data_IF_630810079360
#
_entry.id   IF_630810079360
#
_cell.length_a   1.000
_cell.length_b   1.000
_cell.length_c   1.000
_cell.angle_alpha   90.00
_cell.angle_beta   90.00
_cell.angle_gamma   90.00
#
_symmetry.space_group_name_H-M   'P 1'
#
loop_
_entity.id
_entity.type
_entity.pdbx_description
1 polymer ?
#
# COMPACT_ATOMS: atom_id res chain seq x y z
N UNK A 1 -21.11 17.30 -24.87
CA UNK A 1 -21.56 15.91 -25.21
C UNK A 1 -21.01 14.90 -24.41
N UNK A 2 -21.41 14.64 -23.27
CA UNK A 2 -20.71 13.69 -22.57
C UNK A 2 -21.25 12.43 -23.42
N UNK A 3 -20.56 11.69 -23.38
CA UNK A 3 -20.60 9.74 -23.75
C UNK A 3 -21.54 9.18 -22.67
N UNK A 4 -22.54 8.98 -23.22
CA UNK A 4 -23.88 8.44 -22.46
C UNK A 4 -23.59 7.52 -21.65
N UNK A 5 -22.70 6.20 -22.37
CA UNK A 5 -22.11 5.04 -22.15
C UNK A 5 -21.18 5.12 -20.47
N UNK A 6 -20.19 6.20 -21.03
CA UNK A 6 -19.36 6.69 -19.94
C UNK A 6 -19.73 7.22 -18.54
N UNK A 7 -21.14 8.10 -18.73
CA UNK A 7 -21.50 8.72 -18.04
C UNK A 7 -22.77 7.14 -16.70
N UNK A 8 -22.97 6.73 -17.95
CA UNK A 8 -23.57 5.81 -16.80
C UNK A 8 -23.04 4.57 -16.55
N UNK A 9 -21.60 4.28 -16.74
CA UNK A 9 -20.85 3.43 -16.22
C UNK A 9 -20.59 3.62 -14.76
N UNK A 10 -20.27 5.10 -14.69
CA UNK A 10 -19.85 6.07 -13.53
C UNK A 10 -20.64 5.75 -12.44
N UNK A 11 -22.15 5.95 -12.77
CA UNK A 11 -22.84 6.16 -11.58
C UNK A 11 -24.19 5.11 -11.70
N UNK A 12 -24.24 4.06 -12.56
CA UNK A 12 -25.09 2.88 -12.05
C UNK A 12 -25.34 2.15 -10.87
N UNK A 13 -24.13 2.52 -10.75
CA UNK A 13 -24.05 1.68 -8.83
C UNK A 13 -23.05 2.51 -7.83
N UNK A 14 -22.64 2.08 -6.96
CA UNK A 14 -21.59 2.00 -6.24
C UNK A 14 -20.50 1.40 -5.99
N UNK A 15 -19.38 1.91 -5.73
CA UNK A 15 -18.34 0.75 -6.28
C UNK A 15 -18.65 0.20 -4.20
N UNK A 16 -18.56 -1.31 -4.56
CA UNK A 16 -18.58 -2.21 -3.79
C UNK A 16 -17.42 -2.02 -2.56
N UNK A 17 -17.56 -2.17 -1.27
CA UNK A 17 -16.62 -2.50 -0.36
C UNK A 17 -16.96 -3.90 -0.62
N UNK A 18 -16.06 -4.43 -1.13
CA UNK A 18 -15.73 -6.22 -1.38
C UNK A 18 -15.38 -7.01 0.52
N UNK A 19 -14.94 -7.85 -0.12
CA UNK A 19 -14.35 -8.45 1.08
C UNK A 19 -12.93 -8.15 1.94
N UNK A 20 -12.42 -7.01 1.42
CA UNK A 20 -11.19 -6.83 2.19
C UNK A 20 -10.77 -5.14 1.55
N UNK A 21 -12.07 -4.41 1.13
CA UNK A 21 -11.63 -2.95 0.60
C UNK A 21 -12.65 -2.96 -0.80
N UNK A 22 -11.85 -1.39 -1.06
CA UNK A 22 -12.44 -1.04 -2.53
C UNK A 22 -11.34 -1.62 -3.78
N UNK A 23 -12.08 -1.58 -4.57
CA UNK A 23 -10.69 -1.19 -6.24
C UNK A 23 -11.42 -1.25 -7.27
N UNK A 24 -10.74 -0.17 -7.94
CA UNK A 24 -11.56 0.92 -9.54
C UNK A 24 -10.86 1.82 -9.88
N UNK A 25 -11.56 2.14 -10.87
CA UNK A 25 -10.88 3.42 -12.05
C UNK A 25 -11.31 4.45 -11.10
N UNK A 26 -9.38 5.49 -10.90
CA UNK A 26 -9.74 6.53 -10.58
C UNK A 26 -10.71 7.26 -11.58
N UNK A 27 -11.53 8.60 -10.98
CA UNK A 27 -12.54 9.38 -11.58
C UNK A 27 -13.41 9.71 -10.60
N UNK A 28 -14.17 11.04 -11.46
CA UNK A 28 -15.47 11.28 -10.67
C UNK A 28 -16.63 10.26 -11.22
N UNK A 29 -17.40 9.47 -10.09
CA UNK A 29 -18.90 8.69 -9.91
C UNK A 29 -18.74 7.99 -8.77
N UNK A 30 -19.82 7.28 -8.52
CA UNK A 30 -20.43 6.30 -7.21
C UNK A 30 -19.27 5.17 -7.48
N UNK A 31 -19.26 4.74 -8.86
CA UNK A 31 -18.40 3.08 -9.21
C UNK A 31 -17.19 3.41 -9.90
N UNK A 32 -16.40 4.65 -9.17
CA UNK A 32 -15.08 4.98 -9.25
C UNK A 32 -14.52 5.35 -7.79
N UNK A 33 -13.11 5.39 -8.06
CA UNK A 33 -11.76 5.48 -6.77
C UNK A 33 -12.01 6.91 -6.57
N UNK A 34 -11.93 7.64 -5.95
CA UNK A 34 -12.03 9.21 -5.44
C UNK A 34 -12.24 9.53 -4.49
N UNK A 35 -12.75 10.63 -3.92
CA UNK A 35 -11.81 11.51 -2.65
C UNK A 35 -13.20 10.73 -1.57
N UNK A 36 -14.78 10.75 -2.30
CA UNK A 36 -15.91 10.31 -1.94
C UNK A 36 -16.29 9.01 -1.78
N UNK A 37 -15.74 8.32 -2.22
CA UNK A 37 -15.79 6.69 -1.90
C UNK A 37 -14.73 6.22 -1.14
N UNK A 38 -13.67 7.00 -0.87
CA UNK A 38 -12.70 6.64 -0.15
C UNK A 38 -13.27 6.77 0.85
N UNK A 39 -13.84 8.10 1.55
CA UNK A 39 -14.60 8.89 2.52
C UNK A 39 -15.55 8.22 3.20
N UNK A 40 -16.48 7.54 2.18
CA UNK A 40 -17.44 6.33 2.72
C UNK A 40 -17.12 5.22 3.23
N UNK A 41 -16.24 4.83 2.72
CA UNK A 41 -15.44 3.41 3.26
C UNK A 41 -14.62 3.42 4.60
N UNK A 42 -14.08 5.02 4.75
CA UNK A 42 -13.50 5.35 5.60
C UNK A 42 -14.57 5.47 6.74
N UNK A 43 -15.54 6.10 6.72
CA UNK A 43 -16.84 6.51 7.55
C UNK A 43 -16.88 5.44 8.03
N UNK A 44 -17.63 4.05 7.24
CA UNK A 44 -18.42 2.97 7.68
C UNK A 44 -17.06 1.94 8.67
N UNK A 45 -15.86 2.27 8.01
CA UNK A 45 -15.31 1.73 8.80
C UNK A 45 -14.56 2.13 10.07
N UNK A 46 -14.67 3.88 10.26
CA UNK A 46 -14.50 4.71 11.73
C UNK A 46 -15.65 4.50 12.72
N UNK A 47 -16.72 3.87 12.40
CA UNK A 47 -18.13 3.44 12.86
C UNK A 47 -18.24 2.58 13.25
N UNK A 48 -17.28 1.40 12.53
CA UNK A 48 -17.24 -0.26 12.82
C UNK A 48 -15.97 -0.57 13.99
N UNK A 49 -15.23 0.13 14.05
CA UNK A 49 -14.20 0.31 14.82
C UNK A 49 -14.46 0.88 16.46
N UNK A 50 -15.47 2.39 16.13
CA UNK A 50 -15.96 3.10 17.21
C UNK A 50 -16.81 1.54 17.99
N UNK A 51 -17.77 1.46 17.21
CA UNK A 51 -18.44 -0.07 17.82
C UNK A 51 -17.94 -1.28 18.29
N UNK A 52 -16.85 -1.31 18.18
CA UNK A 52 -15.72 -2.67 18.96
C UNK A 52 -15.11 -2.01 20.15
N UNK A 53 -15.40 -0.46 20.23
CA UNK A 53 -13.87 -0.12 21.44
C UNK A 53 -13.00 0.23 21.15
N UNK A 54 -12.64 0.20 19.63
CA UNK A 54 -11.36 0.57 19.55
C UNK A 54 -10.71 1.54 18.90
N UNK A 55 -11.78 3.00 19.35
CA UNK A 55 -11.24 3.84 19.23
C UNK A 55 -10.10 4.95 19.54
N UNK A 56 -9.83 4.15 20.88
CA UNK A 56 -8.32 4.44 21.32
C UNK A 56 -6.64 3.97 20.92
N UNK A 57 -7.05 2.99 20.10
CA UNK A 57 -5.83 2.07 19.46
C UNK A 57 -5.62 3.09 18.20
N UNK A 58 -6.39 3.54 17.23
CA UNK A 58 -5.37 4.30 16.21
C UNK A 58 -6.23 3.02 14.74
N UNK A 59 -5.24 3.90 13.09
CA UNK A 59 -5.26 3.33 12.11
C UNK A 59 -3.55 3.65 12.22
N UNK A 60 -3.45 2.93 11.49
CA UNK A 60 -2.18 3.04 10.30
C UNK A 60 -2.24 2.75 9.03
N UNK A 61 -1.80 3.84 8.05
CA UNK A 61 -2.07 4.18 7.05
C UNK A 61 -0.51 4.18 6.38
N UNK A 62 -0.68 3.07 5.07
CA UNK A 62 0.09 3.05 4.12
C UNK A 62 -0.05 2.92 2.70
N UNK A 63 0.41 2.99 1.65
CA UNK A 63 0.48 3.39 0.14
C UNK A 63 1.29 3.44 -0.90
N UNK A 64 0.94 3.35 -2.08
CA UNK A 64 1.78 2.91 -2.90
C UNK A 64 2.53 4.25 -3.55
N UNK A 65 3.12 3.79 -4.95
CA UNK A 65 3.24 4.49 -5.99
C UNK A 65 1.72 5.19 -6.89
N UNK A 66 0.97 4.97 -7.04
CA UNK A 66 -0.52 5.12 -7.49
C UNK A 66 -1.06 6.46 -8.00
N UNK A 67 -0.89 6.86 -8.65
CA UNK A 67 -1.77 7.95 -8.90
C UNK A 67 -2.63 8.42 -7.80
N UNK A 68 -3.16 9.13 -7.00
CA UNK A 68 -3.73 9.38 -6.32
C UNK A 68 -3.60 8.74 -4.58
N UNK A 69 -2.53 7.85 -4.47
CA UNK A 69 -2.27 7.06 -3.34
C UNK A 69 -2.19 7.72 -2.17
N UNK A 70 -1.22 8.94 -2.07
CA UNK A 70 -0.86 9.92 -0.74
C UNK A 70 -2.10 10.85 -0.78
N UNK A 71 -2.93 10.97 -1.41
CA UNK A 71 -4.45 12.31 -1.46
C UNK A 71 -5.45 11.07 -1.22
N UNK A 72 -5.62 10.13 -1.30
CA UNK A 72 -6.18 8.84 -0.65
C UNK A 72 -6.04 8.59 1.11
N UNK A 73 -4.98 8.24 0.83
CA UNK A 73 -4.14 7.54 2.28
C UNK A 73 -4.60 9.24 3.44
N UNK A 74 -4.20 10.42 2.68
CA UNK A 74 -4.46 11.68 3.72
C UNK A 74 -6.31 11.97 4.14
N UNK A 75 -6.74 11.59 2.52
CA UNK A 75 -8.75 11.58 3.03
C UNK A 75 -8.90 10.85 4.12
N UNK A 76 -8.44 9.72 3.87
CA UNK A 76 -8.86 8.50 5.22
C UNK A 76 -8.29 8.66 6.19
N UNK A 77 -6.92 9.20 6.33
CA UNK A 77 -6.66 9.96 7.53
C UNK A 77 -7.91 11.01 8.32
N UNK A 78 -7.64 12.28 7.34
CA UNK A 78 -8.48 13.04 7.97
C UNK A 78 -10.23 13.05 8.13
N UNK A 79 -10.60 12.04 7.78
CA UNK A 79 -12.13 11.11 8.19
C UNK A 79 -11.88 9.93 9.45
N UNK A 80 -10.99 9.96 9.45
CA UNK A 80 -10.74 8.91 11.06
C UNK A 80 -10.31 9.82 12.24
N UNK A 81 -9.07 11.15 11.48
CA UNK A 81 -9.31 11.89 12.52
C UNK A 81 -10.46 13.02 12.95
N UNK A 82 -11.51 13.10 12.06
CA UNK A 82 -12.73 13.86 12.38
C UNK A 82 -13.41 12.67 12.92
N UNK A 83 -13.68 11.38 13.15
CA UNK A 83 -14.05 10.89 13.89
C UNK A 83 -13.69 10.39 15.54
N UNK A 84 -12.47 11.09 15.94
CA UNK A 84 -11.90 11.46 17.04
C UNK A 84 -10.63 9.76 16.96
N UNK A 85 -10.77 9.50 16.00
CA UNK A 85 -9.69 8.02 15.77
C UNK A 85 -8.28 8.55 15.19
N UNK A 86 -7.30 8.21 15.75
CA UNK A 86 -5.75 8.98 15.42
C UNK A 86 -5.97 7.75 14.25
N UNK A 87 -4.91 8.65 13.85
CA UNK A 87 -4.35 8.42 12.43
C UNK A 87 -2.93 8.03 12.44
N UNK A 88 -1.89 7.18 11.48
CA UNK A 88 -0.31 7.29 11.61
C UNK A 88 -0.63 6.43 10.38
N UNK A 89 0.31 7.87 9.53
CA UNK A 89 0.39 8.09 8.35
C UNK A 89 1.85 7.53 7.92
N UNK A 90 2.20 6.88 7.21
CA UNK A 90 3.90 6.87 6.51
C UNK A 90 3.66 8.34 5.51
N UNK A 91 5.11 8.33 6.12
CA UNK A 91 5.84 10.13 5.25
C UNK A 91 6.01 9.85 3.60
N UNK A 92 6.28 8.33 3.40
CA UNK A 92 6.46 8.31 2.29
C UNK A 92 5.80 6.62 1.99
N UNK A 93 5.71 6.13 0.55
CA UNK A 93 5.25 4.86 0.06
C UNK A 93 5.81 3.73 0.84
N UNK A 94 5.07 2.85 1.12
CA UNK A 94 6.00 1.37 2.20
C UNK A 94 4.80 0.50 1.48
N UNK A 95 5.20 -0.90 1.90
CA UNK A 95 4.74 -1.81 1.17
C UNK A 95 3.80 -2.77 2.13
N UNK A 96 2.82 -3.18 1.67
CA UNK A 96 1.99 -4.11 2.17
C UNK A 96 2.40 -5.10 3.69
N UNK A 97 3.30 -5.77 3.60
CA UNK A 97 3.76 -6.72 4.70
C UNK A 97 4.24 -5.41 6.05
N UNK A 98 5.04 -3.97 5.46
CA UNK A 98 5.73 -3.06 6.44
C UNK A 98 3.97 -2.50 7.37
N UNK A 99 2.85 -2.59 6.76
CA UNK A 99 2.02 -1.76 7.25
C UNK A 99 1.33 -2.94 7.99
N UNK A 100 1.60 -3.97 7.76
CA UNK A 100 0.48 -5.29 8.72
C UNK A 100 1.96 -4.89 10.51
N UNK A 101 3.04 -5.02 10.10
CA UNK A 101 3.94 -4.96 10.82
C UNK A 101 3.61 -3.51 11.83
N UNK A 102 3.65 -2.72 11.06
CA UNK A 102 3.31 -1.26 11.78
C UNK A 102 2.15 -1.05 12.96
N UNK A 103 1.10 -1.53 12.10
CA UNK A 103 -0.14 -1.63 12.89
C UNK A 103 -0.30 -2.51 14.18
N UNK A 104 0.38 -3.62 14.08
CA UNK A 104 0.60 -4.41 15.17
C UNK A 104 1.92 -3.52 16.25
N UNK A 105 2.87 -3.47 15.81
CA UNK A 105 3.72 -2.23 16.62
C UNK A 105 3.08 -1.21 17.38
N UNK A 106 2.70 -0.57 16.51
CA UNK A 106 1.76 0.78 17.45
C UNK A 106 0.59 0.23 18.19
N UNK A 107 0.26 -1.19 17.74
CA UNK A 107 -0.90 -1.34 18.67
C UNK A 107 -2.35 -1.12 18.22
N UNK A 108 -2.06 -0.74 17.00
CA UNK A 108 -3.42 -0.36 15.92
C UNK A 108 -4.67 -0.96 15.98
N UNK A 109 -5.71 -0.84 16.26
CA UNK A 109 -7.28 -1.82 15.94
C UNK A 109 -7.26 -2.27 14.49
N UNK A 110 -6.85 -1.12 13.65
CA UNK A 110 -6.87 -1.74 12.32
C UNK A 110 -5.98 -1.25 11.19
N UNK A 111 -5.63 -1.44 9.99
CA UNK A 111 -4.89 -0.49 8.77
C UNK A 111 -5.63 -0.38 7.83
N UNK A 112 -4.73 0.31 6.91
CA UNK A 112 -5.58 1.06 5.52
C UNK A 112 -3.86 1.12 4.70
N UNK A 113 -4.19 -0.09 3.30
CA UNK A 113 -3.32 0.54 2.35
C UNK A 113 -4.11 0.85 1.19
N UNK A 114 -3.80 2.14 0.69
CA UNK A 114 -3.99 2.58 -0.79
C UNK A 114 -3.47 1.88 -1.72
N UNK A 115 -4.19 1.33 -2.61
CA UNK A 115 -2.98 0.66 -3.49
C UNK A 115 -3.99 -0.78 -4.35
N UNK A 116 -3.62 -0.71 -5.48
CA UNK A 116 -4.65 -1.44 -6.98
C UNK A 116 -3.79 -2.83 -7.31
N UNK A 117 -2.55 -2.94 -6.18
CA UNK A 117 -1.69 -4.34 -6.18
C UNK A 117 -0.72 -3.85 -7.83
N UNK A 118 -1.05 -4.87 -8.47
CA UNK A 118 -0.46 -5.06 -10.35
C UNK A 118 -1.41 -4.63 -11.10
N UNK A 119 -2.77 -3.73 -10.82
CA UNK A 119 -3.46 -3.67 -11.75
C UNK A 119 -3.32 -2.63 -12.50
N UNK A 120 -3.61 -2.07 -14.01
CA UNK A 120 -3.23 -0.94 -14.53
C UNK A 120 -3.03 0.28 -14.14
N UNK A 121 -2.81 1.34 -14.55
CA UNK A 121 -2.21 2.68 -13.87
C UNK A 121 -3.19 3.61 -13.82
N UNK A 122 -4.72 2.73 -14.05
CA UNK A 122 -6.22 3.89 -13.87
C UNK A 122 -6.96 3.21 -13.37
N UNK A 123 -5.98 2.50 -12.46
CA UNK A 123 -7.21 1.80 -11.20
C UNK A 123 -5.85 2.06 -9.89
N UNK A 124 -7.31 2.35 -9.04
CA UNK A 124 -6.88 2.53 -7.27
C UNK A 124 -7.50 1.48 -6.58
N UNK A 125 -6.95 1.50 -5.04
CA UNK A 125 -7.86 0.70 -4.12
C UNK A 125 -7.45 1.33 -2.46
N UNK A 126 -8.42 0.57 -2.13
CA UNK A 126 -8.63 0.37 -0.61
C UNK A 126 -8.36 -0.61 0.16
N UNK A 127 -7.83 -0.78 0.75
CA UNK A 127 -7.75 -2.52 1.62
C UNK A 127 -6.93 -2.14 2.90
N UNK A 128 -8.13 -2.92 3.70
CA UNK A 128 -8.84 -3.18 5.37
C UNK A 128 -7.82 -4.12 6.21
N UNK A 129 -7.48 -3.68 7.20
CA UNK A 129 -6.72 -5.10 7.84
C UNK A 129 -7.24 -4.97 8.98
N UNK A 130 -7.14 -5.75 9.84
CA UNK A 130 -7.33 -6.19 11.30
C UNK A 130 -6.10 -5.82 12.33
N UNK A 131 -6.62 -5.86 13.79
CA UNK A 131 -5.93 -5.75 14.59
C UNK A 131 -4.07 -6.93 14.68
N UNK A 132 -5.06 -8.12 14.01
CA UNK A 132 -3.68 -9.36 13.90
C UNK A 132 -2.80 -8.77 12.99
N UNK A 133 -3.00 -7.62 11.95
CA UNK A 133 -2.37 -7.56 10.79
C UNK A 133 -2.48 -8.19 9.70
N UNK A 134 -4.01 -8.97 9.44
CA UNK A 134 -4.10 -9.40 8.13
C UNK A 134 -5.12 -8.70 7.60
N UNK A 135 -5.43 -8.94 6.67
CA UNK A 135 -6.64 -8.33 5.69
C UNK A 135 -7.68 -8.56 6.28
N UNK A 136 -8.58 -7.51 6.64
CA UNK A 136 -10.11 -8.16 7.02
C UNK A 136 -10.44 -9.43 6.80
N UNK A 137 -11.49 -10.20 7.49
CA UNK A 137 -12.09 -11.76 7.37
C UNK A 137 -13.37 -11.47 8.58
N UNK A 138 -14.21 -12.25 7.86
CA UNK A 138 -15.13 -12.68 8.86
C UNK A 138 -14.82 -12.70 10.13
N UNK A 139 -15.59 -12.13 11.69
CA UNK A 139 -16.38 -11.10 10.86
C UNK A 139 -16.43 -9.33 10.59
N UNK A 140 -15.03 -9.26 10.22
CA UNK A 140 -14.85 -7.63 10.54
C UNK A 140 -15.28 -7.59 9.34
N UNK A 141 -15.25 -7.86 7.78
CA UNK A 141 -15.69 -7.53 6.69
C UNK A 141 -16.64 -7.17 6.26
N UNK A 142 -17.47 -8.21 7.05
CA UNK A 142 -18.72 -8.66 6.98
C UNK A 142 -19.49 -6.82 8.12
N UNK A 143 -19.27 -6.73 9.17
CA UNK A 143 -19.32 -5.36 9.90
C UNK A 143 -19.23 -4.21 9.24
N UNK A 144 -17.60 -4.04 8.64
CA UNK A 144 -17.32 -2.64 8.33
C UNK A 144 -18.18 -2.60 6.71
N UNK A 145 -18.58 -3.54 6.11
CA UNK A 145 -19.40 -3.64 4.98
C UNK A 145 -20.77 -3.19 4.91
N UNK A 146 -21.31 -3.37 6.31
CA UNK A 146 -22.56 -3.02 7.05
C UNK A 146 -22.59 -1.59 7.36
N UNK A 147 -21.71 -1.01 7.83
CA UNK A 147 -21.62 0.32 8.07
C UNK A 147 -21.33 0.88 7.14
N UNK A 148 -20.55 0.77 5.93
CA UNK A 148 -20.46 1.28 4.71
C UNK A 148 -21.30 1.59 4.01
N UNK A 149 -22.89 0.77 4.23
CA UNK A 149 -23.55 0.69 4.02
C UNK A 149 -25.01 1.80 4.06
N UNK A 150 -24.57 1.37 5.22
CA UNK A 150 -25.61 2.85 6.27
C UNK A 150 -25.26 4.06 6.19
N UNK A 151 -23.78 4.55 5.30
CA UNK A 151 -23.36 5.81 4.73
C UNK A 151 -24.24 6.16 3.52
N UNK A 152 -25.41 6.58 3.12
CA UNK A 152 -26.23 6.89 1.99
C UNK A 152 -26.06 8.06 1.57
N UNK A 153 -25.44 9.60 2.76
CA UNK A 153 -25.63 10.58 2.33
C UNK A 153 -24.24 11.19 2.23
N UNK A 154 -23.99 11.51 1.43
CA UNK A 154 -22.57 12.10 1.05
C UNK A 154 -21.77 12.93 2.09
N UNK A 155 -23.45 14.20 2.13
CA UNK A 155 -23.14 14.89 3.45
C UNK A 155 -22.97 14.56 4.82
N UNK A 156 -23.18 13.61 5.10
CA UNK A 156 -22.24 13.17 6.14
C UNK A 156 -21.19 12.86 6.80
N UNK A 157 -20.26 12.47 5.92
CA UNK A 157 -18.86 11.65 5.83
C UNK A 157 -18.26 13.42 6.88
N UNK A 158 -17.72 12.47 8.15
CA UNK A 158 -16.58 13.38 8.91
C UNK A 158 -15.30 13.71 7.91
N UNK A 159 -15.10 14.73 8.17
CA UNK A 159 -13.64 15.31 7.83
C UNK A 159 -13.08 16.52 8.34
N UNK A 160 -11.81 16.89 8.12
CA UNK A 160 -11.45 17.83 8.80
C UNK A 160 -9.46 18.25 8.40
N UNK A 161 -9.79 19.45 8.22
CA UNK A 161 -8.37 19.94 8.05
C UNK A 161 -6.85 19.26 8.42
N UNK A 162 -5.88 19.42 7.96
CA UNK A 162 -4.77 18.54 8.33
C UNK A 162 -4.04 19.32 9.64
N UNK A 163 -4.71 20.73 9.24
CA UNK A 163 -3.89 21.50 10.58
C UNK A 163 -4.82 21.06 12.39
N UNK A 164 -5.60 21.14 12.04
CA UNK A 164 -6.45 20.53 12.88
C UNK A 164 -6.33 19.13 13.91
N UNK A 165 -5.94 18.65 12.73
CA UNK A 165 -6.34 17.04 12.86
C UNK A 165 -4.64 16.74 13.79
N UNK A 166 -3.82 17.51 12.93
CA UNK A 166 -2.19 17.67 13.83
C UNK A 166 -2.30 18.04 15.28
N UNK A 167 -3.06 20.02 15.15
CA UNK A 167 -3.18 20.40 16.05
C UNK A 167 -3.94 19.44 17.41
N UNK A 168 -4.81 18.24 16.97
CA UNK A 168 -5.45 17.64 18.02
C UNK A 168 -4.95 16.32 18.65
N UNK A 169 -3.63 16.06 17.85
CA UNK A 169 -2.89 15.18 17.95
C UNK A 169 -3.35 13.41 17.20
N UNK A 170 -4.31 14.09 16.23
CA UNK A 170 -5.29 13.19 16.14
C UNK A 170 -4.18 12.21 14.35
N UNK A 171 -3.48 12.84 13.95
CA UNK A 171 -2.14 12.53 12.78
C UNK A 171 -1.08 12.58 13.24
N UNK A 172 -0.48 11.33 13.05
CA UNK A 172 1.11 11.71 13.37
C UNK A 172 1.81 11.10 11.52
N UNK A 173 2.31 11.70 11.63
CA UNK A 173 3.57 10.75 10.06
C UNK A 173 4.23 9.91 10.94
N UNK A 174 4.36 8.90 10.37
CA UNK A 174 5.60 7.80 11.30
C UNK A 174 6.61 7.75 9.63
N UNK A 175 7.64 6.83 9.93
CA UNK A 175 8.69 6.09 8.96
C UNK A 175 9.70 6.12 9.73
N UNK A 176 10.85 6.43 9.58
CA UNK A 176 12.11 5.71 9.75
C UNK A 176 12.03 5.22 11.49
N UNK A 177 11.40 5.31 12.16
CA UNK A 177 11.54 4.29 13.62
C UNK A 177 10.56 3.40 13.38
N UNK A 178 9.53 3.13 12.54
CA UNK A 178 8.95 1.75 12.28
C UNK A 178 9.90 0.75 11.11
N UNK A 179 10.16 1.90 9.86
CA UNK A 179 11.23 1.01 8.85
C UNK A 179 12.74 0.57 9.85
N UNK A 180 13.02 0.95 10.69
CA UNK A 180 14.42 0.54 11.54
C UNK A 180 14.05 -0.88 12.06
N UNK A 181 12.91 -0.49 12.67
CA UNK A 181 11.81 -2.09 13.38
C UNK A 181 11.63 -2.83 12.66
N UNK A 182 11.42 -2.83 11.54
CA UNK A 182 10.60 -3.40 10.72
C UNK A 182 11.81 -4.24 10.15
N UNK A 183 12.74 -3.50 9.32
CA UNK A 183 14.58 -4.71 9.41
C UNK A 183 15.05 -5.24 10.31
N UNK A 184 15.16 -4.65 11.34
CA UNK A 184 15.46 -5.81 12.40
C UNK A 184 14.87 -6.89 12.68
N UNK A 185 13.31 -7.16 12.35
CA UNK A 185 12.38 -8.26 12.63
C UNK A 185 12.70 -9.16 11.04
N UNK A 186 13.17 -8.80 10.24
CA UNK A 186 13.30 -9.19 8.76
C UNK A 186 14.52 -10.09 8.81
N UNK A 187 15.66 -9.12 9.80
CA UNK A 187 16.93 -9.62 9.78
C UNK A 187 17.31 -10.73 10.42
N UNK A 188 15.90 -11.35 11.44
CA UNK A 188 15.67 -12.77 12.49
C UNK A 188 15.35 -13.64 11.55
N UNK A 189 14.76 -13.54 10.38
CA UNK A 189 14.08 -14.58 9.59
C UNK A 189 15.33 -15.38 8.59
N UNK A 190 16.59 -14.57 8.50
CA UNK A 190 17.43 -15.39 7.84
C UNK A 190 17.81 -16.36 8.66
N UNK A 191 17.77 -17.91 7.54
CA UNK A 191 18.16 -19.12 8.05
C UNK A 191 19.34 -19.45 7.90
N UNK A 192 20.39 -18.59 6.92
CA UNK A 192 21.55 -19.48 6.52
C UNK A 192 22.38 -18.14 6.44
N UNK A 193 22.40 -17.15 7.85
CA UNK A 193 23.87 -16.08 7.20
C UNK A 193 25.23 -16.69 7.18
N UNK A 194 25.42 -18.20 7.43
CA UNK A 194 26.77 -18.54 7.10
C UNK A 194 26.73 -18.32 5.41
N UNK A 195 25.71 -18.93 4.76
CA UNK A 195 25.89 -19.01 3.64
C UNK A 195 25.79 -17.37 2.94
N UNK A 196 25.05 -16.48 3.41
CA UNK A 196 25.80 -14.99 3.06
C UNK A 196 26.82 -14.70 3.03
N UNK A 197 27.19 -14.83 4.39
CA UNK A 197 28.71 -14.57 4.56
C UNK A 197 29.69 -15.41 3.51
N UNK A 198 29.44 -16.31 3.28
CA UNK A 198 30.70 -17.21 2.13
C UNK A 198 29.73 -16.16 0.34
N UNK A 199 29.51 -15.97 0.13
CA UNK A 199 29.23 -15.50 -1.25
C UNK A 199 28.07 -13.89 -1.17
N UNK A 200 28.11 -13.50 -0.34
CA UNK A 200 27.03 -11.89 -0.15
C UNK A 200 28.10 -11.14 -1.31
N UNK A 201 29.54 -11.04 -0.58
CA UNK A 201 30.63 -9.91 -1.53
C UNK A 201 30.64 -10.01 -2.78
N UNK A 202 30.44 -11.22 -3.32
CA UNK A 202 30.62 -11.83 -4.66
C UNK A 202 29.74 -11.63 -5.68
N UNK A 203 28.58 -11.88 -5.26
CA UNK A 203 27.08 -12.02 -5.44
C UNK A 203 26.56 -11.05 -6.31
N UNK A 204 26.08 -11.59 -7.53
CA UNK A 204 25.55 -10.24 -8.25
C UNK A 204 24.27 -9.98 -8.37
N UNK A 205 23.54 -9.39 -7.92
CA UNK A 205 21.63 -9.05 -7.93
C UNK A 205 21.91 -7.97 -8.67
N UNK A 206 20.61 -8.15 -9.42
CA UNK A 206 19.91 -7.03 -10.26
C UNK A 206 18.29 -6.96 -9.33
N UNK A 207 18.01 -5.87 -8.95
CA UNK A 207 16.80 -5.77 -8.67
C UNK A 207 15.92 -4.67 -8.92
N UNK A 208 14.91 -5.14 -9.39
CA UNK A 208 13.85 -3.90 -10.08
C UNK A 208 12.75 -3.90 -8.82
N UNK A 209 12.17 -2.49 -8.27
CA UNK A 209 11.22 -2.88 -7.86
C UNK A 209 9.47 -1.88 -8.46
N UNK A 210 9.99 -2.07 -10.00
CA UNK A 210 8.92 -1.96 -11.00
C UNK A 210 8.25 -0.03 -10.25
N UNK A 211 9.23 0.47 -10.14
CA UNK A 211 8.38 1.80 -9.89
C UNK A 211 7.70 1.89 -8.26
N UNK A 212 7.78 1.14 -7.68
CA UNK A 212 7.13 0.43 -6.29
C UNK A 212 7.54 0.97 -5.21
N UNK A 213 6.65 0.52 -3.81
CA UNK A 213 7.24 0.55 -2.05
C UNK A 213 8.68 -0.38 -2.42
N UNK A 214 8.99 -1.36 -2.94
CA UNK A 214 10.05 -1.99 -2.43
C UNK A 214 11.44 -1.38 -2.77
N UNK A 215 11.41 -0.65 -3.32
CA UNK A 215 12.80 0.13 -3.66
C UNK A 215 13.57 0.23 -2.44
N UNK A 216 13.17 1.10 -1.20
CA UNK A 216 13.47 1.38 -0.15
C UNK A 216 14.29 -0.10 0.44
N UNK A 217 12.80 -0.79 0.96
CA UNK A 217 13.01 -1.73 1.93
C UNK A 217 14.20 -2.86 1.84
N UNK A 218 13.62 -3.34 0.15
CA UNK A 218 14.25 -4.41 -0.38
C UNK A 218 15.86 -4.34 -0.60
N UNK A 219 16.28 -2.78 -0.69
CA UNK A 219 17.98 -2.81 -0.69
C UNK A 219 18.37 -2.75 -0.08
N UNK A 220 17.69 -2.55 1.22
CA UNK A 220 18.24 -2.08 3.02
C UNK A 220 18.54 -2.94 3.04
N UNK A 221 17.59 -3.99 2.96
CA UNK A 221 17.70 -5.58 3.88
C UNK A 221 18.74 -6.28 3.32
N UNK A 222 19.12 -6.41 1.55
CA UNK A 222 20.08 -6.83 1.12
C UNK A 222 21.86 -5.99 1.59
N UNK A 223 21.36 -4.82 1.81
CA UNK A 223 22.62 -4.38 2.04
C UNK A 223 22.93 -4.55 3.88
N UNK A 224 21.96 -4.93 4.28
CA UNK A 224 22.33 -4.70 5.77
C UNK A 224 22.63 -6.36 6.18
N UNK A 225 22.53 -7.35 5.23
CA UNK A 225 22.54 -8.71 5.05
C UNK A 225 23.83 -9.04 5.05
N UNK A 226 24.51 -8.11 4.12
CA UNK A 226 26.19 -8.22 3.61
C UNK A 226 26.28 -8.13 1.94
N UNK A 227 25.25 -8.49 1.17
CA UNK A 227 25.26 -8.55 -0.62
C UNK A 227 25.26 -7.01 -0.32
N UNK A 228 26.72 -7.28 -1.59
CA UNK A 228 27.13 -6.01 -2.15
C UNK A 228 27.12 -5.40 -3.22
N UNK A 229 26.78 -6.08 -4.25
CA UNK A 229 26.75 -6.11 -5.42
C UNK A 229 25.12 -5.77 -5.92
N UNK A 230 24.35 -4.78 -5.38
CA UNK A 230 22.85 -5.02 -5.72
C UNK A 230 22.87 -3.80 -6.74
N UNK A 231 22.51 -3.93 -8.14
CA UNK A 231 22.16 -3.56 -8.98
C UNK A 231 20.63 -2.94 -9.24
N UNK A 232 20.26 -1.55 -9.06
CA UNK A 232 19.06 -1.54 -9.48
C UNK A 232 18.88 -1.17 -10.82
N UNK A 233 17.76 -1.30 -11.47
CA UNK A 233 17.00 -1.30 -12.84
C UNK A 233 16.91 0.55 -12.90
N UNK A 234 17.71 0.98 -13.45
CA UNK A 234 17.28 2.82 -12.72
C UNK A 234 16.26 3.30 -13.44
N UNK A 235 15.42 2.66 -14.41
CA UNK A 235 14.50 3.26 -15.59
C UNK A 235 13.25 2.60 -14.44
N UNK A 236 13.36 1.64 -13.79
CA UNK A 236 12.17 0.94 -12.65
C UNK A 236 12.75 1.69 -11.12
N UNK A 237 13.30 2.36 -11.37
CA UNK A 237 14.00 2.58 -9.40
C UNK A 237 12.98 3.74 -8.83
N UNK A 238 12.45 4.68 -9.23
CA UNK A 238 11.47 5.85 -8.95
C UNK A 238 10.36 5.74 -8.74
N UNK A 239 9.44 5.95 -8.22
CA UNK A 239 7.99 5.66 -8.07
C UNK A 239 7.78 6.68 -9.11
N UNK A 240 6.67 5.75 -10.10
CA UNK A 240 5.69 6.00 -11.03
C UNK A 240 4.65 5.85 -11.26
N UNK A 241 3.07 6.51 -11.07
CA UNK A 241 2.25 6.15 -10.72
C UNK A 241 1.88 5.54 -12.41
N UNK A 242 2.53 5.52 -12.96
CA UNK A 242 2.12 5.35 -15.30
C UNK A 242 2.69 4.03 -15.50
N UNK A 243 3.86 3.73 -14.35
CA UNK A 243 4.50 2.45 -14.87
C UNK A 243 4.77 2.48 -16.49
N UNK A 244 5.75 3.25 -16.67
CA UNK A 244 6.11 3.84 -18.22
C UNK A 244 6.59 2.45 -18.95
N UNK A 245 7.52 1.68 -18.13
CA UNK A 245 8.49 0.56 -18.77
C UNK A 245 7.67 -0.67 -18.76
N UNK A 246 6.06 -1.17 -18.54
CA UNK A 246 5.46 -2.16 -18.68
C UNK A 246 4.20 -1.27 -19.15
N UNK A 247 3.47 -2.74 -19.72
CA UNK A 247 1.90 -2.43 -19.54
C UNK A 247 0.78 -2.61 -18.44
N UNK A 248 1.68 -3.22 -17.73
CA UNK A 248 1.16 -3.48 -16.02
C UNK A 248 2.50 -4.34 -15.12
N UNK A 249 1.65 -3.73 -13.70
CA UNK A 249 3.10 -3.61 -13.22
C UNK A 249 3.14 -4.64 -12.46
N UNK A 250 2.98 -6.33 -12.55
CA UNK A 250 2.96 -7.71 -12.14
C UNK A 250 4.45 -8.29 -12.62
N UNK A 251 5.35 -8.31 -11.64
CA UNK A 251 6.45 -9.11 -12.16
C UNK A 251 6.43 -10.86 -12.31
N UNK A 252 5.11 -10.96 -12.19
CA UNK A 252 4.98 -12.62 -13.22
C UNK A 252 4.65 -12.16 -14.66
N UNK A 253 4.75 -10.91 -14.95
CA UNK A 253 4.81 -10.68 -16.63
C UNK A 253 5.97 -10.78 -17.13
N UNK A 254 6.43 -11.96 -18.24
CA UNK A 254 7.79 -11.41 -18.76
C UNK A 254 8.62 -10.45 -19.17
N UNK A 255 7.70 -9.24 -19.58
CA UNK A 255 7.63 -8.02 -19.83
C UNK A 255 7.92 -7.05 -18.67
N UNK A 256 8.05 -7.36 -17.46
CA UNK A 256 8.27 -6.78 -16.10
C UNK A 256 9.95 -6.90 -15.79
N UNK A 257 10.28 -8.50 -16.79
CA UNK A 257 11.64 -8.48 -16.30
C UNK A 257 12.67 -8.01 -17.39
N UNK A 258 12.23 -7.52 -18.97
CA UNK A 258 13.02 -6.95 -20.05
C UNK A 258 14.17 -6.39 -20.11
N UNK A 259 13.90 -5.26 -18.51
CA UNK A 259 15.13 -4.42 -18.49
C UNK A 259 15.86 -5.11 -17.17
N UNK A 260 15.47 -5.88 -16.38
CA UNK A 260 16.68 -6.50 -15.48
C UNK A 260 17.14 -7.58 -16.19
N UNK A 261 16.71 -8.06 -16.81
CA UNK A 261 17.33 -9.52 -18.17
C UNK A 261 18.73 -8.30 -18.67
N UNK A 262 17.93 -7.52 -19.44
CA UNK A 262 19.63 -6.67 -20.07
C UNK A 262 20.58 -6.03 -19.31
N UNK A 263 19.75 -5.29 -17.90
CA UNK A 263 21.00 -4.83 -16.91
C UNK A 263 21.98 -6.29 -16.43
N UNK A 264 21.23 -7.53 -16.17
CA UNK A 264 21.64 -8.42 -15.35
C UNK A 264 23.12 -9.05 -16.42
N UNK A 265 22.56 -9.17 -18.15
CA UNK A 265 23.24 -9.92 -19.06
C UNK A 265 24.77 -8.58 -19.11
N UNK A 266 24.42 -7.85 -19.14
CA UNK A 266 25.38 -6.74 -18.95
C UNK A 266 26.34 -6.41 -17.56
N UNK A 267 25.88 -7.03 -16.64
CA UNK A 267 26.66 -6.66 -15.45
C UNK A 267 27.13 -8.40 -15.18
N UNK A 268 26.46 -9.11 -15.67
CA UNK A 268 26.78 -10.96 -15.50
C UNK A 268 26.14 -11.04 -14.38
N UNK A 269 25.13 -10.63 -14.01
CA UNK A 269 24.27 -11.05 -13.00
C UNK A 269 24.14 -12.53 -12.55
N UNK A 270 24.46 -12.77 -11.47
CA UNK A 270 23.89 -14.25 -10.78
C UNK A 270 22.46 -14.47 -10.73
N UNK A 271 21.64 -13.33 -10.14
CA UNK A 271 20.30 -13.27 -9.76
C UNK A 271 19.22 -12.41 -10.27
N UNK A 272 17.91 -12.02 -10.37
CA UNK A 272 17.55 -11.15 -10.67
C UNK A 272 16.18 -11.03 -9.75
N UNK A 273 15.89 -9.57 -9.28
CA UNK A 273 14.29 -9.93 -8.22
C UNK A 273 13.87 -9.09 -8.66
N UNK A 274 12.72 -9.64 -8.51
CA UNK A 274 11.49 -8.17 -9.32
C UNK A 274 10.57 -8.03 -7.69
N UNK A 275 9.61 -6.97 -7.52
CA UNK A 275 9.15 -6.86 -6.76
C UNK A 275 7.45 -5.76 -7.10
N UNK A 276 5.92 -6.45 -6.64
CA UNK A 276 5.35 -5.70 -7.29
C UNK A 276 4.95 -4.05 -6.45
N UNK A 277 4.64 -2.89 -7.26
CA UNK A 277 4.48 -1.75 -6.78
C UNK A 277 4.04 -1.91 -5.13
N UNK A 278 3.20 -2.18 -4.48
CA UNK A 278 2.84 -2.40 -3.26
C UNK A 278 3.72 -3.47 -2.37
N UNK A 279 4.46 -4.17 -2.83
CA UNK A 279 5.80 -4.89 -2.13
C UNK A 279 5.52 -6.52 -1.85
N UNK A 280 4.53 -7.14 -1.57
CA UNK A 280 4.91 -8.42 -1.50
C UNK A 280 5.68 -9.34 -1.61
N UNK A 281 6.02 -10.06 -2.76
CA UNK A 281 6.51 -11.26 -2.94
C UNK A 281 7.85 -10.66 -4.26
N UNK A 282 8.88 -11.47 -4.16
CA UNK A 282 10.17 -11.11 -4.70
C UNK A 282 9.89 -12.04 -6.01
N UNK A 283 9.64 -11.86 -7.18
CA UNK A 283 9.58 -13.08 -8.07
C UNK A 283 10.88 -13.23 -8.70
N UNK A 284 11.11 -14.33 -9.60
CA UNK A 284 12.31 -14.31 -10.01
C UNK A 284 12.23 -15.14 -10.80
N UNK A 285 12.58 -14.72 -12.01
CA UNK A 285 12.39 -15.41 -13.63
C UNK A 285 13.28 -16.93 -13.65
N UNK A 286 12.03 -17.72 -13.77
CA UNK A 286 12.88 -19.14 -14.17
C UNK A 286 13.94 -18.93 -15.50
#
# INVERSE_FOLDING_TARGET
PGNEKEIEDRFYRELEFGTGGLRGWIGAGTNRMNIYTVRKATQGLANYIISQGGKEKGVAIAYDSRRMSPEFADEAALCLAANGIKAYVFDALRPTPELSFALRKLGCISGIVITASHNPPEYNGYKAYWEDGAQITPPHDTGIMDEVKKVTDYSTFKTMSLEDARAAGLYETIGAVIDDAYIAELKKLVVHQDAIDAVGKDLKIVYTPLHGTGNIPVRRVLKELGFKNVYVVPEQELPDGDFPTVSYPNPEAEEAFALGLALGRKVDADLILATEPYGPLPSVPH
#
